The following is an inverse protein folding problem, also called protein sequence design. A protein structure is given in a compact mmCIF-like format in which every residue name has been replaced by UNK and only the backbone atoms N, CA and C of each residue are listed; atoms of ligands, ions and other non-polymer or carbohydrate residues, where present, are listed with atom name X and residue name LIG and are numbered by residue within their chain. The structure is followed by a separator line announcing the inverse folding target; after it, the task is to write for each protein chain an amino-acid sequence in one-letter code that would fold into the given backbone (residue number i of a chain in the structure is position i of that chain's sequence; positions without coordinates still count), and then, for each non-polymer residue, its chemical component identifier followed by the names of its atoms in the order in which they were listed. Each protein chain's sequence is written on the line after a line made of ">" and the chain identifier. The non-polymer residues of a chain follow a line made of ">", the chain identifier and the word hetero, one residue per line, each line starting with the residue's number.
data_IF_240257271908
#
_entry.id   IF_240257271908
#
_cell.length_a   1.000
_cell.length_b   1.000
_cell.length_c   1.000
_cell.angle_alpha   90.00
_cell.angle_beta   90.00
_cell.angle_gamma   90.00
#
_symmetry.space_group_name_H-M   'P 1'
#
loop_
_entity.id
_entity.type
_entity.pdbx_description
1 polymer ?
2 polymer ?
3 non-polymer ?
4 non-polymer ?
5 water ?
#
loop_
_entity_poly.entity_id
_entity_poly.type
_entity_poly.pdbx_seq_one_letter_code
_entity_poly.pdbx_strand_id
1 'polyribonucleotide' 'C(5BU)CGCGGAUCAGUCACCCAAGCGAG' ?
#
# COMPACT_ATOMS: atom_id res chain seq x y z
N UNK B 3 17.51 -7.13 9.73
CA UNK B 3 17.47 -6.01 8.74
C UNK B 3 16.68 -4.80 9.19
N UNK B 4 17.03 -3.65 8.64
CA UNK B 4 16.33 -2.41 8.90
C UNK B 4 14.86 -2.58 8.52
N UNK B 5 13.99 -2.41 9.51
CA UNK B 5 12.57 -2.66 9.34
C UNK B 5 11.71 -1.40 9.08
N UNK B 6 10.79 -1.47 8.14
CA UNK B 6 9.86 -0.36 7.92
C UNK B 6 8.38 -0.79 7.89
N UNK B 7 7.47 0.17 7.99
CA UNK B 7 6.05 -0.15 7.96
C UNK B 7 5.47 0.32 6.65
N UNK B 8 4.57 -0.49 6.10
CA UNK B 8 3.77 -0.07 4.98
C UNK B 8 2.32 -0.50 5.30
N UNK B 9 1.37 0.42 5.22
CA UNK B 9 -0.04 0.14 5.47
C UNK B 9 -0.76 0.23 4.12
N UNK B 10 -1.26 -0.90 3.60
CA UNK B 10 -2.02 -0.87 2.35
C UNK B 10 -3.48 -1.33 2.43
N UNK B 11 -4.34 -0.74 1.62
CA UNK B 11 -5.77 -1.04 1.66
C UNK B 11 -6.17 -2.22 0.79
N UNK B 12 -7.05 -3.04 1.35
CA UNK B 12 -7.43 -4.33 0.77
C UNK B 12 -8.92 -4.32 0.49
N UNK B 13 -9.33 -4.37 -0.78
CA UNK B 13 -10.74 -4.59 -1.13
C UNK B 13 -11.21 -5.95 -0.59
N UNK B 14 -12.44 -6.03 -0.09
CA UNK B 14 -12.88 -7.23 0.63
C UNK B 14 -12.78 -8.48 -0.23
N UNK B 15 -13.01 -8.33 -1.53
CA UNK B 15 -12.97 -9.47 -2.44
C UNK B 15 -11.58 -10.07 -2.55
N UNK B 16 -10.57 -9.26 -2.26
CA UNK B 16 -9.16 -9.63 -2.35
C UNK B 16 -8.59 -10.32 -1.11
N UNK B 17 -9.24 -10.15 0.04
CA UNK B 17 -8.68 -10.57 1.33
C UNK B 17 -8.50 -12.09 1.47
N UNK B 18 -9.53 -12.84 1.05
CA UNK B 18 -9.48 -14.30 1.10
C UNK B 18 -8.29 -14.86 0.34
N UNK B 19 -8.02 -14.31 -0.84
CA UNK B 19 -6.89 -14.71 -1.68
C UNK B 19 -5.54 -14.36 -1.03
N UNK B 20 -5.53 -13.33 -0.19
CA UNK B 20 -4.31 -12.97 0.53
C UNK B 20 -4.02 -13.90 1.70
N UNK B 21 -5.04 -14.18 2.51
CA UNK B 21 -4.85 -14.97 3.72
C UNK B 21 -4.69 -16.43 3.34
N UNK B 22 -5.61 -16.90 2.49
CA UNK B 22 -5.62 -18.28 2.02
C UNK B 22 -6.41 -19.15 2.98
N UNK B 23 -6.72 -20.38 2.57
CA UNK B 23 -7.40 -21.32 3.44
C UNK B 23 -6.48 -21.70 4.65
N UNK B 24 -7.04 -21.71 5.86
CA UNK B 24 -6.28 -21.94 7.08
C UNK B 24 -5.20 -20.89 7.41
N UNK B 25 -5.13 -19.82 6.63
CA UNK B 25 -4.04 -18.86 6.68
C UNK B 25 -2.76 -19.26 5.96
N UNK B 26 -2.80 -20.37 5.19
CA UNK B 26 -1.57 -20.89 4.57
C UNK B 26 -0.81 -19.90 3.70
N UNK B 27 -1.55 -19.08 2.94
CA UNK B 27 -0.93 -18.14 2.02
C UNK B 27 -0.28 -16.98 2.73
N UNK B 28 -0.95 -16.37 3.68
CA UNK B 28 -0.31 -15.27 4.41
C UNK B 28 0.86 -15.71 5.31
N UNK B 29 0.81 -16.91 5.81
CA UNK B 29 1.92 -17.45 6.61
C UNK B 29 3.17 -17.70 5.76
N UNK B 30 2.95 -18.41 4.64
CA UNK B 30 3.97 -18.71 3.63
C UNK B 30 4.62 -17.42 3.12
N UNK B 31 3.79 -16.41 2.83
CA UNK B 31 4.35 -15.11 2.39
C UNK B 31 5.23 -14.46 3.44
N UNK B 32 4.78 -14.47 4.71
CA UNK B 32 5.58 -13.91 5.78
C UNK B 32 6.89 -14.67 5.88
N UNK B 33 6.81 -16.00 5.80
CA UNK B 33 8.00 -16.84 5.82
C UNK B 33 8.95 -16.49 4.70
N UNK B 34 8.43 -16.37 3.48
CA UNK B 34 9.30 -16.14 2.33
C UNK B 34 9.93 -14.72 2.36
N UNK B 35 9.20 -13.75 2.89
CA UNK B 35 9.71 -12.39 2.82
C UNK B 35 10.45 -11.91 4.07
N UNK B 36 10.16 -12.55 5.20
CA UNK B 36 10.61 -12.09 6.52
C UNK B 36 9.72 -11.05 7.15
N UNK B 37 8.78 -10.51 6.37
CA UNK B 37 7.84 -9.50 6.83
C UNK B 37 6.78 -10.07 7.75
N UNK B 38 6.28 -9.25 8.66
CA UNK B 38 5.12 -9.58 9.47
C UNK B 38 3.94 -8.88 8.80
N UNK B 39 2.82 -9.57 8.64
CA UNK B 39 1.65 -9.01 7.96
C UNK B 39 0.38 -9.28 8.79
N UNK B 40 -0.39 -8.25 9.13
CA UNK B 40 -1.66 -8.42 9.87
C UNK B 40 -2.75 -7.65 9.16
N UNK B 41 -3.86 -8.33 8.88
CA UNK B 41 -5.04 -7.65 8.31
C UNK B 41 -5.98 -7.23 9.42
N UNK B 42 -6.70 -6.12 9.23
CA UNK B 42 -7.92 -5.83 10.02
C UNK B 42 -8.89 -6.97 9.81
N UNK B 43 -9.79 -7.17 10.78
CA UNK B 43 -10.88 -8.14 10.64
C UNK B 43 -11.94 -7.69 9.63
N UNK B 44 -12.66 -8.66 9.06
CA UNK B 44 -13.49 -8.46 7.87
C UNK B 44 -14.36 -7.21 7.73
N UNK B 45 -15.01 -6.77 8.78
CA UNK B 45 -15.88 -5.60 8.67
C UNK B 45 -15.29 -4.40 9.42
N UNK B 46 -13.96 -4.38 9.42
CA UNK B 46 -13.18 -3.41 10.16
C UNK B 46 -12.49 -2.57 9.12
N UNK B 47 -13.23 -1.60 8.59
CA UNK B 47 -12.77 -0.86 7.42
C UNK B 47 -12.00 0.38 7.84
N UNK B 48 -11.13 0.88 6.97
CA UNK B 48 -10.52 2.18 7.19
C UNK B 48 -11.63 3.26 7.16
N UNK B 49 -11.61 4.24 8.06
CA UNK B 49 -12.63 5.31 8.03
C UNK B 49 -12.84 5.86 6.62
N UNK B 50 -14.10 5.88 6.21
CA UNK B 50 -14.49 6.39 4.92
C UNK B 50 -14.34 5.42 3.76
N UNK B 51 -14.08 4.15 4.05
CA UNK B 51 -13.91 3.16 2.99
C UNK B 51 -14.68 1.85 3.21
N UNK B 52 -14.60 0.97 2.23
CA UNK B 52 -15.11 -0.39 2.36
C UNK B 52 -13.91 -1.35 2.31
N UNK B 53 -12.76 -0.87 2.79
CA UNK B 53 -11.50 -1.60 2.63
C UNK B 53 -10.84 -1.93 3.95
N UNK B 54 -10.37 -3.16 4.03
CA UNK B 54 -9.59 -3.60 5.16
C UNK B 54 -8.16 -3.10 5.06
N UNK B 55 -7.50 -2.98 6.21
CA UNK B 55 -6.13 -2.48 6.29
C UNK B 55 -5.11 -3.62 6.40
N UNK B 56 -4.02 -3.51 5.66
CA UNK B 56 -2.95 -4.45 5.77
C UNK B 56 -1.70 -3.76 6.33
N UNK B 57 -1.30 -4.16 7.55
CA UNK B 57 -0.07 -3.65 8.16
C UNK B 57 1.10 -4.60 7.92
N UNK B 58 2.12 -4.09 7.23
CA UNK B 58 3.27 -4.91 6.88
C UNK B 58 4.47 -4.30 7.57
N UNK B 59 5.33 -5.14 8.15
CA UNK B 59 6.59 -4.66 8.75
C UNK B 59 7.72 -5.49 8.21
N UNK B 60 8.75 -4.86 7.65
CA UNK B 60 9.83 -5.63 7.06
C UNK B 60 10.91 -4.76 6.47
N UNK B 61 11.87 -5.37 5.77
CA UNK B 61 12.86 -4.58 5.03
C UNK B 61 12.10 -3.84 3.94
N UNK B 62 12.69 -2.76 3.44
CA UNK B 62 12.23 -2.11 2.23
C UNK B 62 11.88 -3.15 1.16
N UNK B 63 12.81 -4.04 0.85
CA UNK B 63 12.57 -5.02 -0.24
C UNK B 63 11.36 -5.92 0.05
N UNK B 64 11.23 -6.39 1.29
CA UNK B 64 10.06 -7.14 1.73
C UNK B 64 8.76 -6.35 1.55
N UNK B 65 8.81 -5.07 1.90
CA UNK B 65 7.66 -4.18 1.75
C UNK B 65 7.17 -4.18 0.35
N UNK B 66 8.13 -3.98 -0.58
CA UNK B 66 7.90 -3.93 -2.02
C UNK B 66 7.39 -5.26 -2.55
N UNK B 67 8.08 -6.36 -2.17
CA UNK B 67 7.64 -7.71 -2.47
C UNK B 67 6.23 -8.00 -1.97
N UNK B 68 5.94 -7.67 -0.70
CA UNK B 68 4.60 -7.96 -0.18
C UNK B 68 3.53 -7.13 -0.91
N UNK B 69 3.86 -5.86 -1.20
CA UNK B 69 2.86 -5.04 -1.86
C UNK B 69 2.45 -5.60 -3.22
N UNK B 70 3.45 -6.01 -3.99
CA UNK B 70 3.24 -6.53 -5.33
C UNK B 70 2.35 -7.74 -5.33
N UNK B 71 2.42 -8.54 -4.27
CA UNK B 71 1.66 -9.78 -4.19
C UNK B 71 0.20 -9.47 -3.87
N UNK B 72 0.01 -8.45 -3.04
CA UNK B 72 -1.31 -7.84 -2.80
C UNK B 72 -1.87 -7.28 -4.11
N UNK B 73 -1.05 -6.55 -4.88
CA UNK B 73 -1.54 -5.96 -6.12
C UNK B 73 -1.95 -7.04 -7.11
N UNK B 74 -1.24 -8.16 -7.11
CA UNK B 74 -1.53 -9.28 -8.02
C UNK B 74 -2.90 -9.87 -7.69
N UNK B 75 -3.13 -10.08 -6.40
CA UNK B 75 -4.41 -10.60 -5.91
C UNK B 75 -5.56 -9.64 -6.18
N UNK B 76 -5.33 -8.35 -5.92
CA UNK B 76 -6.29 -7.28 -6.20
C UNK B 76 -6.69 -7.24 -7.70
N UNK B 77 -5.68 -7.39 -8.57
CA UNK B 77 -5.88 -7.56 -10.02
C UNK B 77 -6.89 -8.66 -10.42
N UNK B 78 -7.19 -9.60 -9.51
CA UNK B 78 -8.14 -10.71 -9.76
C UNK B 78 -9.43 -10.58 -8.94
N UNK B 80 -13.31 -10.92 -10.53
CA UNK B 80 -14.55 -10.73 -11.32
C UNK B 80 -15.91 -11.22 -10.79
N UNK B 81 -16.44 -10.58 -9.74
CA UNK B 81 -17.76 -10.92 -9.19
C UNK B 81 -18.89 -10.66 -10.18
N UNK B 82 -19.92 -11.51 -10.14
CA UNK B 82 -21.07 -11.40 -11.04
C UNK B 82 -22.39 -11.89 -10.43
N UNK B 100 -14.47 -1.66 -10.85
CA UNK B 100 -13.71 -1.82 -12.12
C UNK B 100 -12.39 -1.04 -12.10
N UNK B 101 -12.47 0.19 -11.57
CA UNK B 101 -11.34 1.10 -11.47
C UNK B 101 -10.34 0.56 -10.45
N UNK B 102 -10.84 -0.19 -9.48
CA UNK B 102 -10.07 -0.61 -8.33
C UNK B 102 -9.00 -1.68 -8.65
N UNK B 103 -9.17 -2.40 -9.76
CA UNK B 103 -8.21 -3.42 -10.22
C UNK B 103 -6.86 -2.83 -10.59
N UNK B 104 -6.84 -1.59 -11.09
CA UNK B 104 -5.56 -0.90 -11.31
C UNK B 104 -5.21 0.20 -10.28
N UNK B 105 -5.85 0.18 -9.10
CA UNK B 105 -5.45 1.11 -8.03
C UNK B 105 -4.59 0.46 -6.92
N UNK B 106 -3.75 1.28 -6.29
CA UNK B 106 -3.12 0.97 -5.01
C UNK B 106 -3.53 2.06 -4.05
N UNK B 107 -3.88 1.70 -2.82
CA UNK B 107 -4.13 2.72 -1.80
C UNK B 107 -3.23 2.48 -0.60
N UNK B 108 -2.51 3.52 -0.18
CA UNK B 108 -1.60 3.38 0.94
C UNK B 108 -1.91 4.44 2.00
N UNK B 109 -1.77 4.03 3.26
CA UNK B 109 -2.02 4.90 4.41
C UNK B 109 -0.69 5.34 5.02
N UNK B 110 -0.38 6.62 4.89
CA UNK B 110 0.88 7.16 5.38
C UNK B 110 0.68 8.14 6.56
N UNK B 111 1.65 8.15 7.47
CA UNK B 111 1.74 9.19 8.49
C UNK B 111 1.74 10.58 7.85
N UNK B 112 1.21 11.57 8.57
CA UNK B 112 1.11 12.90 7.99
C UNK B 112 2.44 13.52 7.57
N UNK B 113 3.48 13.28 8.38
CA UNK B 113 4.81 13.77 8.06
C UNK B 113 5.42 13.17 6.77
N UNK B 114 5.19 11.87 6.50
CA UNK B 114 5.68 11.30 5.24
C UNK B 114 4.83 11.64 4.01
N UNK B 115 3.54 11.93 4.22
CA UNK B 115 2.67 12.50 3.19
C UNK B 115 3.23 13.87 2.83
N UNK B 116 3.62 14.64 3.86
CA UNK B 116 4.25 15.93 3.67
C UNK B 116 5.45 15.78 2.75
N UNK B 117 6.28 14.75 2.98
CA UNK B 117 7.47 14.50 2.18
C UNK B 117 7.15 13.97 0.80
N UNK B 118 6.07 13.19 0.69
CA UNK B 118 5.64 12.67 -0.61
C UNK B 118 5.19 13.84 -1.50
N UNK B 119 4.65 14.90 -0.87
CA UNK B 119 4.08 16.04 -1.59
C UNK B 119 5.18 17.03 -1.94
N UNK B 120 5.90 17.50 -0.91
CA UNK B 120 6.99 18.44 -1.09
C UNK B 120 6.44 19.85 -1.20
N UNK B 121 7.34 20.83 -1.28
CA UNK B 121 7.00 22.25 -1.42
C UNK B 121 6.23 22.53 -2.72
N UNK B 122 5.08 23.21 -2.60
CA UNK B 122 4.13 23.40 -3.71
C UNK B 122 3.89 22.14 -4.53
N UNK B 123 3.83 20.98 -3.87
CA UNK B 123 3.62 19.70 -4.54
C UNK B 123 4.67 19.20 -5.52
N UNK B 124 5.89 19.73 -5.41
CA UNK B 124 6.99 19.37 -6.30
C UNK B 124 7.45 17.91 -6.24
N UNK B 125 7.29 17.25 -5.10
CA UNK B 125 7.77 15.88 -4.96
C UNK B 125 6.82 14.86 -5.61
N UNK B 126 5.51 15.05 -5.42
CA UNK B 126 4.52 14.17 -6.03
C UNK B 126 4.51 14.31 -7.56
N UNK B 127 4.68 15.53 -8.04
CA UNK B 127 4.82 15.77 -9.47
C UNK B 127 6.02 14.92 -9.99
N UNK B 128 7.15 15.01 -9.29
CA UNK B 128 8.34 14.25 -9.65
C UNK B 128 8.10 12.74 -9.58
N UNK B 129 7.37 12.30 -8.56
CA UNK B 129 7.06 10.88 -8.39
C UNK B 129 6.21 10.35 -9.56
N UNK B 131 6.16 11.84 -12.47
CA UNK B 131 6.95 12.01 -13.69
C UNK B 131 7.90 10.82 -13.81
N UNK B 132 8.46 10.43 -12.67
CA UNK B 132 9.26 9.21 -12.53
C UNK B 132 8.51 7.93 -12.91
N UNK B 133 7.35 7.70 -12.30
CA UNK B 133 6.49 6.60 -12.67
C UNK B 133 5.63 7.04 -13.85
N UNK B 134 4.82 6.14 -14.39
CA UNK B 134 3.79 6.57 -15.31
C UNK B 134 2.45 6.61 -14.59
N UNK B 135 2.49 6.56 -13.26
CA UNK B 135 1.29 6.50 -12.42
C UNK B 135 0.74 7.86 -12.06
N UNK B 136 -0.55 7.83 -11.73
CA UNK B 136 -1.34 8.95 -11.28
C UNK B 136 -1.46 8.80 -9.77
N UNK B 137 -0.92 9.76 -9.03
CA UNK B 137 -0.89 9.68 -7.57
C UNK B 137 -1.64 10.83 -6.87
N UNK B 138 -2.63 10.48 -6.05
CA UNK B 138 -3.35 11.48 -5.28
C UNK B 138 -3.22 11.22 -3.79
N UNK B 139 -3.58 12.22 -3.00
CA UNK B 139 -3.63 12.10 -1.55
C UNK B 139 -4.94 12.68 -1.02
N UNK B 140 -5.30 12.33 0.22
CA UNK B 140 -6.47 12.90 0.87
C UNK B 140 -6.09 14.22 1.53
N UNK B 141 -7.04 15.16 1.52
CA UNK B 141 -6.77 16.55 1.88
C UNK B 141 -6.35 16.76 3.33
N UNK B 142 -7.34 16.92 4.22
CA UNK B 142 -7.13 17.00 5.67
C UNK B 142 -8.50 17.04 6.35
N UNK B 143 -9.07 15.86 6.58
CA UNK B 143 -10.42 15.72 7.15
C UNK B 143 -10.42 15.76 8.67
N UNK B 148 -7.54 11.16 12.81
CA UNK B 148 -6.21 10.48 12.76
C UNK B 148 -5.19 11.29 11.95
N UNK B 149 -3.90 11.04 12.21
CA UNK B 149 -2.81 11.79 11.60
C UNK B 149 -2.22 11.05 10.40
N UNK B 150 -3.08 10.33 9.71
CA UNK B 150 -2.71 9.58 8.51
C UNK B 150 -3.43 10.17 7.32
N UNK B 151 -2.80 10.10 6.15
CA UNK B 151 -3.48 10.42 4.91
C UNK B 151 -3.47 9.21 4.00
N UNK B 152 -4.35 9.19 3.02
CA UNK B 152 -4.45 8.08 2.06
C UNK B 152 -3.79 8.47 0.75
N UNK B 153 -2.92 7.62 0.27
CA UNK B 153 -2.27 7.84 -1.00
C UNK B 153 -2.87 6.86 -1.98
N UNK B 154 -3.45 7.38 -3.05
CA UNK B 154 -4.04 6.56 -4.11
C UNK B 154 -3.18 6.64 -5.37
N UNK B 155 -2.71 5.48 -5.81
CA UNK B 155 -1.91 5.39 -7.03
C UNK B 155 -2.67 4.58 -8.07
N UNK B 156 -2.69 5.07 -9.31
CA UNK B 156 -3.34 4.36 -10.41
C UNK B 156 -2.53 4.50 -11.70
N UNK B 157 -2.65 3.50 -12.56
CA UNK B 157 -1.86 3.36 -13.77
C UNK B 157 -1.73 1.87 -14.03
N UNK B 158 -0.95 1.51 -15.04
CA UNK B 158 -0.62 0.11 -15.31
C UNK B 158 0.19 -0.50 -14.17
N UNK B 159 0.29 -1.83 -14.11
CA UNK B 159 1.04 -2.51 -13.03
C UNK B 159 2.45 -1.94 -12.80
N UNK B 160 3.22 -1.82 -13.88
CA UNK B 160 4.63 -1.42 -13.80
C UNK B 160 4.80 0.04 -13.38
N UNK B 161 3.85 0.86 -13.76
CA UNK B 161 3.81 2.22 -13.29
C UNK B 161 3.56 2.28 -11.78
N UNK B 162 2.48 1.61 -11.35
CA UNK B 162 2.11 1.53 -9.94
C UNK B 162 3.25 1.03 -9.07
N UNK B 163 3.88 -0.07 -9.48
CA UNK B 163 5.00 -0.65 -8.75
C UNK B 163 6.10 0.38 -8.49
N UNK B 164 6.52 1.08 -9.56
CA UNK B 164 7.59 2.08 -9.46
C UNK B 164 7.19 3.22 -8.53
N UNK B 165 5.94 3.66 -8.67
CA UNK B 165 5.40 4.70 -7.80
C UNK B 165 5.45 4.24 -6.35
N UNK B 166 5.07 2.98 -6.11
CA UNK B 166 5.01 2.44 -4.76
C UNK B 166 6.41 2.30 -4.16
N UNK B 167 7.38 1.97 -5.01
CA UNK B 167 8.79 1.92 -4.67
C UNK B 167 9.30 3.30 -4.17
N UNK B 168 8.95 4.36 -4.90
CA UNK B 168 9.32 5.72 -4.54
C UNK B 168 8.66 6.13 -3.23
N UNK B 169 7.45 5.66 -3.03
CA UNK B 169 6.72 5.99 -1.82
C UNK B 169 7.36 5.32 -0.60
N UNK B 170 7.62 4.01 -0.71
CA UNK B 170 8.36 3.34 0.35
C UNK B 170 9.71 4.01 0.57
N UNK B 171 10.34 4.48 -0.50
CA UNK B 171 11.58 5.26 -0.34
C UNK B 171 11.36 6.48 0.54
N UNK B 172 10.22 7.16 0.41
CA UNK B 172 9.89 8.32 1.29
C UNK B 172 9.54 7.89 2.71
N UNK B 173 8.81 6.77 2.86
CA UNK B 173 8.61 6.16 4.18
C UNK B 173 9.95 5.90 4.87
N UNK B 174 10.93 5.42 4.10
CA UNK B 174 12.31 5.24 4.59
C UNK B 174 13.04 6.52 4.95
N UNK B 175 12.86 7.56 4.15
CA UNK B 175 13.46 8.86 4.39
C UNK B 175 12.56 9.67 5.30
N UNK B 176 12.60 9.41 6.61
CA UNK B 176 11.78 10.17 7.57
C UNK B 176 12.04 9.79 9.03
N UNK B 177 12.32 10.80 9.85
CA UNK B 177 12.14 10.63 11.30
C UNK B 177 10.66 10.82 11.66
N UNK B 178 9.92 9.73 11.86
CA UNK B 178 8.48 9.84 12.16
C UNK B 178 8.22 10.07 13.66
#
# INVERSE_FOLDING_TARGET
>B
PLGSQYFLKVLIPSYAAGSIIGKGGQTIVQLQKETGATIKLSKSKDFYPGTTERVCLIQGTIEALNAVHGFIAEKIREXPQNVAKTEPVSILQPQTTVNPDRANQVKIIVPNSTAGLIIGKGGATVKAIXEQSGAWVQLSQKPDGINLQNRVVTVSGEPEQNRKAVELIIQKIQEDPQ
#
